data_IF_954352361540
#
_entry.id   IF_954352361540
#
_cell.length_a   1.000
_cell.length_b   1.000
_cell.length_c   1.000
_cell.angle_alpha   90.00
_cell.angle_beta   90.00
_cell.angle_gamma   90.00
#
_symmetry.space_group_name_H-M   'P 1'
#
loop_
_entity.id
_entity.type
_entity.pdbx_description
1 polymer ?
#
# COMPACT_ATOMS: atom_id res chain seq x y z
N UNK A 1 17.45 -11.27 -3.75
CA UNK A 1 17.27 -10.69 -2.57
C UNK A 1 16.31 -9.02 -3.12
N UNK A 2 15.82 -8.66 -2.11
CA UNK A 2 14.78 -7.41 -2.38
C UNK A 2 15.34 -6.21 -1.88
N UNK A 3 15.46 -5.28 -2.65
CA UNK A 3 15.77 -3.68 -2.73
C UNK A 3 14.54 -3.48 -1.78
N UNK A 4 15.15 -2.73 -1.27
CA UNK A 4 13.73 -1.68 -0.46
C UNK A 4 13.89 0.20 -0.77
N UNK A 5 13.19 0.59 -1.42
CA UNK A 5 13.11 1.83 -1.01
C UNK A 5 12.90 2.68 -0.13
N UNK A 6 13.50 3.63 1.08
CA UNK A 6 13.05 4.00 2.36
C UNK A 6 12.77 5.85 2.08
N UNK A 7 11.81 5.91 2.50
CA UNK A 7 12.17 6.89 3.19
C UNK A 7 11.95 7.40 4.65
N UNK A 8 13.09 8.59 4.65
CA UNK A 8 12.55 9.16 6.65
C UNK A 8 12.27 10.58 6.25
N UNK A 9 11.38 11.28 6.71
CA UNK A 9 11.05 12.71 7.04
C UNK A 9 10.92 13.38 8.04
N UNK A 10 10.90 14.36 7.99
CA UNK A 10 10.70 15.48 9.15
C UNK A 10 9.37 16.67 8.39
N UNK A 11 8.44 16.52 9.15
CA UNK A 11 7.50 17.94 8.61
C UNK A 11 7.04 18.55 10.30
N UNK A 12 6.61 20.29 9.92
CA UNK A 12 6.35 20.38 11.42
C UNK A 12 4.75 20.27 11.48
N UNK A 13 4.76 20.37 12.77
CA UNK A 13 3.33 19.76 13.31
C UNK A 13 2.52 20.88 12.80
N UNK A 14 2.74 21.82 13.14
CA UNK A 14 1.59 23.03 12.37
C UNK A 14 1.96 23.72 11.08
N UNK A 15 1.09 23.39 9.82
CA UNK A 15 -0.49 23.17 10.57
C UNK A 15 -0.28 21.72 9.90
N UNK A 16 -1.45 20.89 10.73
CA UNK A 16 -2.01 19.31 10.65
C UNK A 16 -2.18 18.94 10.02
N UNK A 17 -2.66 20.06 9.05
CA UNK A 17 -3.24 19.27 7.57
C UNK A 17 -1.93 18.86 6.43
N UNK A 18 -0.63 19.42 6.85
CA UNK A 18 0.36 18.43 6.02
C UNK A 18 1.14 17.28 6.42
N UNK A 19 0.92 17.24 7.61
CA UNK A 19 1.01 15.53 8.14
C UNK A 19 0.32 14.65 7.78
N UNK A 20 -0.98 14.86 8.03
CA UNK A 20 -2.11 14.06 7.06
C UNK A 20 -2.21 13.81 6.11
N UNK A 21 -1.73 15.08 4.86
CA UNK A 21 -1.64 14.30 3.70
C UNK A 21 -0.53 13.51 3.63
N UNK A 22 0.65 13.71 3.96
CA UNK A 22 1.92 12.57 3.92
C UNK A 22 1.48 11.41 4.19
N UNK A 23 0.65 11.32 5.43
CA UNK A 23 0.55 9.95 5.88
C UNK A 23 -0.46 8.96 5.39
N UNK A 24 -1.87 10.18 4.51
CA UNK A 24 -2.29 9.56 3.64
C UNK A 24 -1.88 8.96 2.33
N UNK A 25 -0.62 9.80 1.55
CA UNK A 25 -0.33 9.37 0.53
C UNK A 25 0.51 7.96 1.02
N UNK A 26 1.20 8.08 1.87
CA UNK A 26 1.76 7.23 2.65
C UNK A 26 0.77 5.25 2.71
N UNK A 27 -0.53 5.87 2.93
CA UNK A 27 -1.10 3.99 3.20
C UNK A 27 -1.57 4.31 2.05
N UNK A 28 -2.03 5.27 1.18
CA UNK A 28 -2.71 4.88 0.08
C UNK A 28 -1.44 3.61 -0.76
N UNK A 29 -0.28 4.23 -0.68
CA UNK A 29 0.97 3.66 -1.38
C UNK A 29 1.10 2.01 -1.05
N UNK A 30 0.60 2.22 -0.16
CA UNK A 30 1.08 0.90 0.63
C UNK A 30 2.19 0.84 1.84
N UNK A 31 2.97 1.73 1.60
CA UNK A 31 4.43 1.97 2.92
C UNK A 31 4.11 1.26 3.94
N UNK A 32 4.90 0.49 4.60
CA UNK A 32 5.33 0.26 5.71
C UNK A 32 6.23 0.72 6.45
N UNK A 33 5.46 1.10 8.15
CA UNK A 33 6.50 1.96 8.58
C UNK A 33 7.13 0.82 9.64
N UNK A 34 8.33 1.37 9.90
CA UNK A 34 9.22 0.39 10.52
C UNK A 34 9.37 0.61 12.10
N UNK A 35 9.69 2.10 11.71
CA UNK A 35 9.56 2.69 13.19
C UNK A 35 9.80 4.06 13.02
N UNK A 36 8.88 4.44 13.89
CA UNK A 36 8.31 6.28 14.13
C UNK A 36 8.33 7.12 12.47
N UNK A 37 9.53 7.45 12.04
CA UNK A 37 9.54 7.96 10.92
C UNK A 37 10.00 7.25 9.44
N UNK A 38 10.17 5.64 9.43
CA UNK A 38 11.03 4.96 8.56
C UNK A 38 10.08 4.40 7.46
N UNK A 39 9.83 5.21 6.56
CA UNK A 39 8.62 3.64 5.81
C UNK A 39 9.19 3.21 4.21
N UNK A 40 9.12 1.95 4.45
CA UNK A 40 9.87 0.81 3.38
C UNK A 40 8.59 1.01 2.20
N UNK A 41 9.26 0.74 1.06
CA UNK A 41 8.08 0.09 -0.44
C UNK A 41 9.35 -1.21 -0.81
N UNK A 42 9.14 -1.70 -1.74
CA UNK A 42 10.15 -3.08 -2.04
C UNK A 42 10.52 -1.59 -3.66
N UNK A 43 11.71 -1.67 -3.69
CA UNK A 43 12.13 -0.40 -5.03
C UNK A 43 11.75 -1.15 -6.25
N UNK A 44 10.86 -0.18 -6.88
CA UNK A 44 10.69 -0.67 -8.46
C UNK A 44 11.03 0.71 -8.82
N UNK A 45 11.01 0.93 -10.59
CA UNK A 45 10.83 2.39 -10.85
C UNK A 45 9.77 3.06 -10.41
N UNK A 46 8.28 2.57 -10.38
CA UNK A 46 7.47 3.27 -9.74
C UNK A 46 7.48 3.55 -8.43
N UNK A 47 7.97 2.77 -7.66
CA UNK A 47 7.89 3.43 -6.24
C UNK A 47 8.72 4.27 -5.75
N UNK A 48 9.89 4.04 -6.76
CA UNK A 48 11.22 4.66 -6.13
C UNK A 48 10.69 6.42 -6.91
N UNK A 49 10.06 6.71 -8.04
CA UNK A 49 9.32 7.84 -8.26
C UNK A 49 8.71 7.98 -7.43
N UNK A 50 7.70 7.60 -7.32
CA UNK A 50 6.27 7.89 -6.20
C UNK A 50 6.81 8.59 -4.69
N UNK A 51 8.27 7.92 -3.93
CA UNK A 51 9.06 8.68 -3.09
C UNK A 51 9.41 9.80 -3.12
N UNK A 52 10.16 9.94 -4.63
CA UNK A 52 11.13 11.10 -5.34
C UNK A 52 9.87 12.03 -4.53
N UNK A 53 8.67 11.82 -5.90
CA UNK A 53 7.36 13.14 -5.82
C UNK A 53 7.30 13.03 -4.01
N UNK A 54 7.02 12.62 -3.05
CA UNK A 54 6.55 13.07 -2.03
C UNK A 54 7.93 13.71 -1.42
N UNK A 55 8.78 13.42 -1.06
CA UNK A 55 10.02 13.74 -1.13
C UNK A 55 9.86 15.40 -1.64
N UNK A 56 9.57 15.73 -2.55
CA UNK A 56 9.45 17.06 -2.82
C UNK A 56 8.35 17.59 -2.22
N UNK A 57 7.41 17.12 -2.10
CA UNK A 57 6.45 17.07 -1.87
C UNK A 57 6.52 17.98 0.24
N UNK A 58 6.48 17.14 0.88
CA UNK A 58 7.51 17.12 2.35
C UNK A 58 7.87 18.74 2.44
N UNK A 59 9.06 18.83 1.24
CA UNK A 59 10.20 19.54 1.15
C UNK A 59 9.26 21.45 1.26
N UNK A 60 8.41 21.04 0.29
CA UNK A 60 7.06 22.37 -0.09
C UNK A 60 6.22 22.63 0.89
N UNK A 61 5.73 21.63 2.01
CA UNK A 61 5.17 22.18 3.29
C UNK A 61 6.41 22.71 4.26
N UNK A 62 7.34 22.76 4.20
CA UNK A 62 8.12 23.19 5.45
C UNK A 62 9.83 21.98 5.78
N UNK A 63 9.28 20.69 5.31
CA UNK A 63 10.03 19.51 6.20
C UNK A 63 11.16 18.95 5.28
N UNK A 64 11.88 18.08 5.39
CA UNK A 64 12.58 17.97 5.07
C UNK A 64 12.48 15.98 5.17
N UNK A 65 12.99 15.77 3.55
CA UNK A 65 13.06 14.17 3.51
C UNK A 65 14.29 13.66 2.84
N UNK A 66 14.38 12.39 3.50
CA UNK A 66 15.46 11.30 2.51
C UNK A 66 14.76 10.18 1.95
N UNK A 67 15.78 9.96 0.91
CA UNK A 67 15.19 8.78 0.07
C UNK A 67 16.10 8.18 -0.21
N UNK A 68 16.38 6.61 -0.04
CA UNK A 68 17.33 5.86 -0.39
C UNK A 68 17.13 4.54 -0.66
N UNK A 69 17.77 3.92 -1.56
CA UNK A 69 17.85 2.35 -1.58
C UNK A 69 18.63 1.41 -0.61
N UNK A 70 18.29 0.26 -0.16
CA UNK A 70 19.15 -0.11 0.70
C UNK A 70 18.22 -1.78 0.53
N UNK A 71 19.27 -2.73 1.42
CA UNK A 71 18.96 -4.26 1.67
C UNK A 71 19.27 -4.51 2.52
N UNK A 72 18.91 -5.69 3.09
CA UNK A 72 18.70 -5.85 4.68
C UNK A 72 20.04 -6.82 4.67
N UNK A 73 20.82 -6.43 5.46
CA UNK A 73 22.35 -7.36 6.03
C UNK A 73 22.06 -8.61 6.35
N UNK A 74 21.23 -9.14 7.59
CA UNK A 74 20.72 -10.14 7.75
C UNK A 74 19.96 -10.94 7.33
N UNK A 75 20.06 -12.13 7.10
CA UNK A 75 19.36 -13.02 6.73
C UNK A 75 17.91 -13.16 7.00
N UNK A 76 16.77 -13.37 6.38
CA UNK A 76 15.38 -13.62 7.27
C UNK A 76 14.50 -12.42 7.50
N UNK A 77 15.58 -11.32 7.48
CA UNK A 77 14.42 -10.10 7.64
C UNK A 77 13.76 -9.31 6.33
N UNK A 78 14.41 -9.77 5.34
CA UNK A 78 13.52 -9.73 4.13
C UNK A 78 11.75 -10.11 4.52
N UNK A 79 12.39 -11.74 4.71
CA UNK A 79 10.80 -12.33 4.71
C UNK A 79 9.90 -11.91 5.24
N UNK A 80 10.31 -11.03 6.43
CA UNK A 80 9.23 -10.89 7.85
C UNK A 80 8.60 -9.48 7.17
N UNK A 81 9.47 -9.06 5.90
CA UNK A 81 8.74 -7.38 5.52
C UNK A 81 7.84 -8.16 4.42
N UNK A 82 7.89 -9.32 3.92
CA UNK A 82 7.71 -9.60 2.97
C UNK A 82 6.00 -10.11 3.02
N UNK A 83 6.04 -10.97 4.70
CA UNK A 83 5.01 -11.39 5.17
C UNK A 83 4.12 -10.47 5.78
N UNK A 84 4.68 -9.21 5.55
CA UNK A 84 3.76 -7.93 6.58
C UNK A 84 3.01 -7.33 5.65
N UNK A 85 3.81 -6.97 4.13
CA UNK A 85 3.33 -6.56 3.28
C UNK A 85 1.71 -7.31 2.67
N UNK A 86 2.34 -8.68 2.41
CA UNK A 86 1.09 -9.79 2.07
C UNK A 86 0.05 -9.72 2.89
N UNK A 87 0.04 -9.78 4.48
CA UNK A 87 -0.82 -9.92 5.60
C UNK A 87 -1.54 -8.41 5.18
N UNK A 88 -1.17 -7.28 5.07
CA UNK A 88 -1.82 -5.69 5.01
C UNK A 88 -3.17 -5.81 4.16
N UNK A 89 -2.61 -6.17 2.77
CA UNK A 89 -3.27 -6.48 1.19
C UNK A 89 -4.11 -7.68 1.74
N UNK A 90 -3.68 -9.27 2.76
CA UNK A 90 -4.66 -9.81 2.87
C UNK A 90 -5.79 -9.61 3.95
N UNK A 91 -5.81 -8.66 4.47
CA UNK A 91 -6.83 -8.16 5.19
C UNK A 91 -7.94 -7.23 4.65
N UNK A 92 -7.13 -6.54 3.32
CA UNK A 92 -8.13 -5.45 3.15
C UNK A 92 -8.62 -6.36 1.90
N UNK A 93 -8.14 -7.66 1.14
CA UNK A 93 -9.06 -8.80 0.26
C UNK A 93 -9.73 -9.21 1.08
N UNK A 94 -9.63 -9.99 2.48
CA UNK A 94 -10.65 -10.13 3.19
C UNK A 94 -11.97 -9.78 3.51
N UNK A 95 -11.51 -8.17 3.42
CA UNK A 95 -12.92 -7.19 3.70
C UNK A 95 -13.56 -7.38 2.70
N UNK A 96 -13.36 -7.25 1.59
CA UNK A 96 -14.26 -7.20 0.67
C UNK A 96 -14.90 -8.49 -0.02
N UNK A 97 -14.39 -9.58 0.38
CA UNK A 97 -14.86 -11.18 0.44
C UNK A 97 -16.55 -11.07 1.35
N UNK A 98 -16.06 -10.80 2.73
CA UNK A 98 -16.98 -10.17 3.56
C UNK A 98 -17.95 -9.53 3.08
N UNK A 99 -17.65 -8.55 2.49
CA UNK A 99 -18.69 -7.35 1.94
C UNK A 99 -19.62 -8.05 0.66
N UNK A 100 -18.79 -8.92 0.08
CA UNK A 100 -19.47 -9.50 -1.16
C UNK A 100 -20.66 -10.80 -0.72
N UNK A 101 -20.10 -11.06 0.43
CA UNK A 101 -21.33 -11.84 0.53
C UNK A 101 -22.69 -11.62 1.44
N UNK A 102 -22.88 -10.34 1.74
CA UNK A 102 -23.77 -9.43 2.12
C UNK A 102 -25.07 -9.58 1.11
N UNK A 103 -25.98 -9.07 1.43
CA UNK A 103 -27.05 -9.05 0.28
C UNK A 103 -26.64 -7.62 -0.49
N UNK A 104 -27.55 -7.77 -1.53
CA UNK A 104 -27.02 -6.48 -2.00
C UNK A 104 -26.01 -5.35 -2.19
N UNK A 105 -24.53 -6.38 -2.24
CA UNK A 105 -23.66 -5.47 -2.29
C UNK A 105 -23.53 -5.00 -3.13
N UNK A 106 -22.80 -3.85 -3.43
CA UNK A 106 -22.15 -2.90 -4.36
C UNK A 106 -20.87 -3.02 -5.06
N UNK A 107 -21.03 -4.10 -6.17
CA UNK A 107 -20.41 -4.59 -6.97
C UNK A 107 -19.28 -3.42 -7.48
N UNK A 108 -19.78 -2.57 -8.02
CA UNK A 108 -18.80 -1.53 -8.59
C UNK A 108 -18.33 -0.91 -7.77
N UNK A 109 -18.67 -0.44 -6.12
CA UNK A 109 -17.60 -0.20 -4.94
C UNK A 109 -16.98 -1.29 -4.87
N UNK A 110 -16.75 -2.47 -4.70
CA UNK A 110 -16.19 -3.63 -4.49
C UNK A 110 -15.15 -3.93 -5.48
N UNK A 111 -14.87 -3.52 -6.66
CA UNK A 111 -14.57 -3.66 -8.03
C UNK A 111 -13.50 -2.46 -7.89
N UNK A 112 -14.10 -0.89 -7.23
CA UNK A 112 -12.95 0.54 -7.30
C UNK A 112 -11.81 -0.52 -5.72
N UNK A 113 -12.67 -0.74 -5.17
CA UNK A 113 -11.44 -1.13 -3.47
C UNK A 113 -10.54 -2.45 -3.99
N UNK A 114 -10.98 -3.03 -4.93
CA UNK A 114 -10.63 -4.45 -5.55
C UNK A 114 -8.63 -3.42 -6.32
N UNK A 115 -9.30 -2.34 -7.18
CA UNK A 115 -7.93 -2.06 -7.83
C UNK A 115 -7.38 -1.16 -6.88
N UNK A 116 -7.81 -0.68 -6.06
CA UNK A 116 -6.97 0.09 -5.04
C UNK A 116 -6.12 -0.92 -3.97
N UNK A 117 -6.71 -2.03 -3.60
CA UNK A 117 -5.59 -3.00 -3.31
C UNK A 117 -4.60 -3.67 -3.92
N UNK A 118 -4.77 -4.12 -5.18
CA UNK A 118 -4.49 -4.89 -6.01
C UNK A 118 -3.24 -3.70 -6.72
N UNK A 119 -3.18 -2.18 -6.84
CA UNK A 119 -2.60 -1.02 -7.32
C UNK A 119 -1.25 -1.45 -5.94
N UNK A 120 -1.49 -1.78 -4.62
CA UNK A 120 -0.58 -1.44 -3.46
C UNK A 120 0.01 -3.02 -3.25
N UNK A 121 -0.29 -4.26 -3.75
CA UNK A 121 -0.16 -5.50 -3.56
C UNK A 121 1.08 -5.81 -3.85
N UNK A 122 2.25 -5.30 -3.93
CA UNK A 122 3.41 -5.51 -4.24
C UNK A 122 4.15 -7.29 -4.46
N UNK A 123 3.79 -8.01 -3.56
CA UNK A 123 3.85 -9.22 -3.68
C UNK A 123 3.08 -10.27 -4.43
N UNK A 124 1.84 -9.53 -5.07
CA UNK A 124 0.83 -10.58 -5.77
C UNK A 124 0.31 -11.81 -4.76
N UNK A 125 -0.67 -11.26 -3.64
CA UNK A 125 -0.87 -12.27 -2.88
C UNK A 125 -1.97 -12.98 -3.45
N UNK A 126 -1.83 -14.40 -2.94
CA UNK A 126 -3.28 -15.78 -3.85
C UNK A 126 -4.41 -14.96 -3.66
N UNK A 127 -4.97 -14.23 -2.55
CA UNK A 127 -5.87 -13.84 -2.34
C UNK A 127 -6.70 -12.73 -3.17
N UNK A 128 -5.66 -12.41 -3.51
CA UNK A 128 -5.91 -11.19 -4.77
C UNK A 128 -6.54 -11.60 -6.10
N UNK A 129 -6.00 -12.98 -6.28
CA UNK A 129 -6.58 -14.11 -7.19
C UNK A 129 -8.11 -14.51 -6.98
N UNK A 130 -8.44 -14.57 -6.09
CA UNK A 130 -9.18 -15.50 -5.22
C UNK A 130 -10.35 -14.16 -5.37
N UNK A 131 -10.34 -13.32 -4.77
CA UNK A 131 -11.27 -11.76 -4.70
C UNK A 131 -11.74 -11.47 -6.26
N UNK A 132 -10.85 -11.70 -7.26
CA UNK A 132 -11.28 -11.43 -8.85
C UNK A 132 -11.96 -12.33 -9.32
N UNK A 133 -11.63 -13.57 -9.12
CA UNK A 133 -12.38 -14.67 -9.41
C UNK A 133 -13.91 -14.60 -8.56
N UNK A 134 -13.98 -14.14 -7.65
CA UNK A 134 -15.37 -13.71 -6.77
C UNK A 134 -15.88 -12.85 -7.03
N UNK A 135 -15.20 -11.65 -7.73
CA UNK A 135 -16.21 -10.46 -7.79
C UNK A 135 -16.99 -10.92 -9.43
N UNK A 136 -15.77 -11.76 -10.48
CA UNK A 136 -16.22 -11.92 -11.78
C UNK A 136 -17.46 -12.86 -11.54
N UNK A 137 -17.56 -13.63 -10.87
CA UNK A 137 -18.42 -14.96 -10.53
C UNK A 137 -19.73 -14.13 -10.05
N UNK A 138 -20.19 -12.93 -9.02
CA UNK A 138 -20.74 -12.22 -8.94
C UNK A 138 -21.62 -11.55 -9.91
N UNK A 139 -20.50 -10.76 -10.65
CA UNK A 139 -20.81 -9.98 -12.16
C UNK A 139 -21.68 -11.30 -12.91
N UNK A 140 -20.95 -11.67 -13.36
CA UNK A 140 -21.49 -12.85 -13.93
C UNK A 140 -22.94 -13.39 -13.81
N UNK A 141 -23.20 -13.98 -12.78
CA UNK A 141 -24.80 -14.22 -11.77
C UNK A 141 -25.54 -12.93 -12.14
N UNK A 142 -25.06 -11.85 -12.26
CA UNK A 142 -25.56 -10.51 -12.33
C UNK A 142 -26.33 -10.16 -13.57
N UNK A 143 -25.52 -11.07 -14.59
CA UNK A 143 -25.87 -10.69 -16.65
C UNK A 143 -26.60 -11.71 -16.73
N UNK A 144 -27.39 -12.67 -15.73
CA UNK A 144 -28.38 -14.00 -15.77
C UNK A 144 -29.11 -13.43 -15.38
#
# INVERSE_FOLDING_TARGET
MPTWVVLVYKIPREPAAGRVYVWRKLKRLGALLLHDAVWLLPATPWTREQFQWLAVEIKELGGEALVWESRMVLPGQDEVLVQQFVADVDEAYQAILATLQQPHADLAALARQYQQVQARDYFQSPLGRQVRAALLAARGGDEL
#
